data_IF_745564292568
#
_entry.id   IF_745564292568
#
_cell.length_a   1.000
_cell.length_b   1.000
_cell.length_c   1.000
_cell.angle_alpha   90.00
_cell.angle_beta   90.00
_cell.angle_gamma   90.00
#
_symmetry.space_group_name_H-M   'P 1'
#
loop_
_entity.id
_entity.type
_entity.pdbx_description
1 polymer ?
#
# COMPACT_ATOMS: atom_id res chain seq x y z
N UNK A 1 -2.43 8.61 12.40
CA UNK A 1 -1.64 8.27 13.10
C UNK A 1 -2.06 8.62 14.66
N UNK A 2 -1.82 10.05 14.75
CA UNK A 2 -1.96 10.19 16.62
C UNK A 2 -2.96 9.74 16.72
N UNK A 3 -4.06 9.53 16.41
CA UNK A 3 -5.53 8.93 17.15
C UNK A 3 -5.28 7.33 17.64
N UNK A 4 -4.75 6.61 16.63
CA UNK A 4 -4.19 5.48 16.72
C UNK A 4 -3.45 5.04 17.74
N UNK A 5 -2.14 5.99 18.05
CA UNK A 5 -1.13 6.00 18.99
C UNK A 5 -1.85 5.99 20.33
N UNK A 6 -2.44 7.06 20.35
CA UNK A 6 -3.06 7.77 21.52
C UNK A 6 -3.56 6.50 22.54
N UNK A 7 -4.68 6.07 21.38
CA UNK A 7 -5.56 4.69 21.59
C UNK A 7 -5.00 3.50 21.94
N UNK A 8 -3.66 3.05 21.60
CA UNK A 8 -2.74 2.16 21.96
C UNK A 8 -2.40 2.61 23.45
N UNK A 9 -1.91 3.57 23.62
CA UNK A 9 -1.23 4.01 24.82
C UNK A 9 -2.20 4.06 26.05
N UNK A 10 -3.63 4.81 25.81
CA UNK A 10 -4.62 5.09 27.01
C UNK A 10 -5.64 3.72 26.94
N UNK A 11 -4.81 2.59 26.33
CA UNK A 11 -6.06 1.29 26.61
C UNK A 11 -7.25 1.57 25.98
N UNK A 12 -7.60 2.48 25.29
CA UNK A 12 -8.86 2.86 24.89
C UNK A 12 -8.79 2.70 23.17
N UNK A 13 -8.84 1.37 22.48
CA UNK A 13 -8.95 1.16 20.95
C UNK A 13 -10.37 1.59 21.11
N UNK A 14 -10.82 2.94 20.36
CA UNK A 14 -12.65 3.11 20.21
C UNK A 14 -12.05 2.84 18.60
N UNK A 15 -12.38 1.34 18.50
CA UNK A 15 -12.14 1.12 17.11
C UNK A 15 -13.32 1.69 15.93
N UNK A 16 -14.40 2.49 16.79
CA UNK A 16 -15.49 2.90 15.82
C UNK A 16 -14.86 4.29 15.89
N UNK A 17 -14.56 5.61 16.48
CA UNK A 17 -13.84 6.07 15.84
C UNK A 17 -13.15 6.28 14.68
N UNK A 18 -11.62 5.16 14.59
CA UNK A 18 -10.90 4.87 13.37
C UNK A 18 -11.90 4.46 12.82
N UNK A 19 -12.86 4.08 12.39
CA UNK A 19 -13.69 3.57 11.24
C UNK A 19 -14.30 4.64 10.98
N UNK A 20 -15.06 5.25 11.81
CA UNK A 20 -15.91 6.77 11.54
C UNK A 20 -14.48 7.47 10.06
N UNK A 21 -13.59 7.42 10.73
CA UNK A 21 -12.47 8.30 9.81
C UNK A 21 -12.16 7.96 8.76
N UNK A 22 -12.05 6.37 9.00
CA UNK A 22 -11.67 5.97 7.94
C UNK A 22 -12.78 5.61 6.44
N UNK A 23 -14.01 5.70 7.01
CA UNK A 23 -15.02 5.97 6.02
C UNK A 23 -15.20 7.35 5.91
N UNK A 24 -15.53 8.74 6.48
CA UNK A 24 -14.85 9.86 5.87
C UNK A 24 -13.71 9.85 4.81
N UNK A 25 -12.73 9.27 5.09
CA UNK A 25 -11.38 9.33 4.18
C UNK A 25 -11.87 8.82 2.69
N UNK A 26 -12.72 7.40 2.88
CA UNK A 26 -13.72 7.20 1.84
C UNK A 26 -14.56 7.82 0.95
N UNK A 27 -14.95 8.55 0.97
CA UNK A 27 -15.85 9.68 1.02
C UNK A 27 -15.44 10.90 0.37
N UNK A 28 -14.21 11.39 0.75
CA UNK A 28 -13.37 12.39 0.19
C UNK A 28 -12.28 11.84 -1.08
N UNK A 29 -12.24 10.49 -0.95
CA UNK A 29 -11.45 9.95 -1.65
C UNK A 29 -12.36 9.31 -3.31
N UNK A 30 -13.74 9.32 -3.16
CA UNK A 30 -14.17 9.09 -4.41
C UNK A 30 -15.24 10.29 -4.40
N UNK A 31 -14.85 11.72 -3.51
CA UNK A 31 -15.52 12.93 -4.17
C UNK A 31 -13.95 13.06 -5.30
N UNK A 32 -13.07 13.03 -5.06
CA UNK A 32 -11.51 13.47 -5.78
C UNK A 32 -11.45 12.64 -7.10
N UNK A 33 -11.71 11.14 -6.45
CA UNK A 33 -12.05 10.30 -7.83
C UNK A 33 -13.02 10.68 -9.24
N UNK A 34 -14.01 11.19 -8.77
CA UNK A 34 -14.57 12.07 -9.72
C UNK A 34 -14.83 12.99 -10.07
N UNK A 35 -14.03 13.82 -9.86
CA UNK A 35 -13.35 14.78 -10.15
C UNK A 35 -12.77 14.82 -12.38
N UNK A 36 -13.06 15.12 -12.35
CA UNK A 36 -12.74 15.20 -14.33
C UNK A 36 -11.64 15.87 -14.34
N UNK A 37 -10.75 17.12 -14.19
CA UNK A 37 -10.09 17.55 -14.10
C UNK A 37 -8.86 17.54 -13.11
N UNK A 38 -9.01 16.33 -12.25
CA UNK A 38 -7.97 15.94 -11.29
C UNK A 38 -6.96 15.16 -12.03
N UNK A 39 -6.07 16.00 -11.32
CA UNK A 39 -4.39 15.48 -12.24
C UNK A 39 -4.24 14.68 -11.34
N UNK A 40 -3.10 13.52 -12.12
CA UNK A 40 -2.83 11.84 -11.80
C UNK A 40 -2.04 11.93 -10.52
N UNK A 41 -1.08 13.57 -10.28
CA UNK A 41 0.24 13.31 -9.32
C UNK A 41 -0.83 13.37 -8.21
N UNK A 42 -2.18 14.10 -7.94
CA UNK A 42 -3.33 14.71 -6.74
C UNK A 42 -4.15 13.10 -6.17
N UNK A 43 -4.06 12.26 -7.46
CA UNK A 43 -4.73 10.97 -7.31
C UNK A 43 -3.62 9.82 -6.64
N UNK A 44 -2.17 9.78 -7.26
CA UNK A 44 -1.27 9.25 -6.99
C UNK A 44 -0.67 9.55 -4.96
N UNK A 45 -1.11 10.66 -4.72
CA UNK A 45 -0.48 11.23 -3.30
C UNK A 45 -1.35 10.80 -2.56
N UNK A 46 -2.64 10.43 -2.60
CA UNK A 46 -3.04 9.39 -1.79
C UNK A 46 -2.35 7.84 -1.37
N UNK A 47 -2.07 7.24 -2.08
CA UNK A 47 -1.27 6.16 -1.58
C UNK A 47 -0.95 5.96 -0.22
N UNK A 48 -0.64 6.62 0.92
CA UNK A 48 -0.36 6.76 2.12
C UNK A 48 -1.27 6.37 2.80
N UNK A 49 -2.26 7.20 2.93
CA UNK A 49 -3.86 7.23 3.68
C UNK A 49 -4.60 6.21 3.06
N UNK A 50 -4.34 5.64 2.05
CA UNK A 50 -5.28 4.46 1.50
C UNK A 50 -4.75 3.09 2.25
N UNK A 51 -3.36 2.81 2.27
CA UNK A 51 -3.08 1.86 2.74
C UNK A 51 -3.49 1.54 4.55
N UNK A 52 -3.09 2.93 5.12
CA UNK A 52 -3.91 2.87 6.79
C UNK A 52 -4.74 2.82 6.51
N UNK A 53 -5.82 3.33 6.07
CA UNK A 53 -7.26 3.25 6.19
C UNK A 53 -8.15 1.69 6.15
N UNK A 54 -7.39 0.84 5.39
CA UNK A 54 -8.03 -0.42 4.83
C UNK A 54 -7.89 -1.32 6.13
N UNK A 55 -6.70 0.00 7.45
CA UNK A 55 -6.51 -1.10 8.29
C UNK A 55 -7.98 -1.29 9.32
N UNK A 56 -9.03 -0.52 8.81
CA UNK A 56 -10.10 0.29 9.97
C UNK A 56 -11.64 0.15 9.29
N UNK A 57 -11.42 -0.05 7.80
CA UNK A 57 -12.56 -0.04 7.09
C UNK A 57 -13.49 -1.59 7.39
N UNK A 58 -14.78 -1.75 7.64
CA UNK A 58 -15.49 -3.02 7.53
C UNK A 58 -14.48 -3.85 6.48
N UNK A 59 -14.85 -5.06 6.63
CA UNK A 59 -14.20 -6.34 6.18
C UNK A 59 -16.01 -6.56 5.19
N UNK A 60 -16.54 -5.93 5.14
CA UNK A 60 -17.97 -6.71 4.15
C UNK A 60 -17.73 -6.02 3.09
N UNK A 61 -18.27 -7.09 1.76
CA UNK A 61 -18.26 -6.98 0.11
C UNK A 61 -17.83 -5.47 -0.49
N UNK A 62 -18.90 -4.83 0.07
CA UNK A 62 -19.04 -3.59 -0.25
C UNK A 62 -17.59 -3.10 -0.54
N UNK A 63 -17.26 -2.76 1.13
CA UNK A 63 -15.62 -1.75 1.56
C UNK A 63 -14.71 -2.51 0.75
N UNK A 64 -14.87 -3.72 0.98
CA UNK A 64 -13.26 -4.62 0.05
C UNK A 64 -13.03 -4.58 -0.99
N UNK A 65 -14.70 -4.43 -1.99
CA UNK A 65 -14.14 -4.26 -3.05
C UNK A 65 -14.16 -3.24 -3.62
N UNK A 66 -14.57 -1.74 -2.75
CA UNK A 66 -13.90 -0.34 -3.33
C UNK A 66 -12.68 0.11 -2.83
N UNK A 67 -12.17 -0.44 -1.73
CA UNK A 67 -10.78 -0.51 -1.35
C UNK A 67 -10.01 -1.08 -2.86
N UNK A 68 -10.30 -2.51 -3.15
CA UNK A 68 -9.58 -3.05 -4.06
C UNK A 68 -9.37 -2.48 -5.83
N UNK A 69 -10.79 -1.85 -5.97
CA UNK A 69 -10.79 -0.64 -7.01
C UNK A 69 -9.75 0.21 -6.65
N UNK A 70 -10.02 1.05 -5.60
CA UNK A 70 -8.80 2.28 -5.63
C UNK A 70 -7.24 2.09 -5.33
N UNK A 71 -6.82 0.57 -5.19
CA UNK A 71 -5.38 0.47 -5.28
C UNK A 71 -5.57 -0.04 -6.63
N UNK A 72 -6.13 -0.30 -7.41
CA UNK A 72 -5.94 -0.64 -8.97
C UNK A 72 -5.94 0.61 -9.81
N UNK A 73 -7.01 1.37 -9.11
CA UNK A 73 -6.86 3.31 -9.75
C UNK A 73 -4.87 3.59 -9.33
N UNK A 74 -4.48 3.26 -8.32
CA UNK A 74 -3.35 3.84 -8.07
C UNK A 74 -2.32 3.09 -8.99
N UNK A 75 -2.18 1.56 -9.45
CA UNK A 75 -1.67 1.54 -10.16
C UNK A 75 -1.75 1.70 -11.29
N UNK A 76 -2.68 1.77 -12.11
CA UNK A 76 -3.01 2.35 -12.96
C UNK A 76 -2.60 3.77 -13.22
N UNK A 77 -2.67 4.52 -12.52
CA UNK A 77 -2.20 5.69 -12.04
C UNK A 77 -0.82 5.87 -11.78
N UNK A 78 0.06 5.10 -12.08
CA UNK A 78 1.51 4.99 -11.91
C UNK A 78 1.74 5.04 -11.02
N UNK A 79 1.25 4.77 -9.79
CA UNK A 79 1.93 3.99 -8.43
C UNK A 79 2.29 2.30 -8.30
N UNK A 80 3.20 2.31 -7.91
CA UNK A 80 3.39 0.63 -7.58
C UNK A 80 3.89 0.14 -6.62
N UNK A 81 2.80 -0.31 -6.16
CA UNK A 81 3.03 -1.15 -4.59
C UNK A 81 4.04 -2.27 -4.05
N UNK A 82 4.93 -1.79 -2.80
CA UNK A 82 6.15 -2.92 -2.80
C UNK A 82 5.56 -4.74 -2.65
N UNK A 83 5.82 -5.42 -3.42
CA UNK A 83 5.70 -7.01 -3.05
C UNK A 83 5.24 -7.26 -1.45
N UNK A 84 6.00 -6.68 -0.78
CA UNK A 84 5.68 -6.99 0.78
C UNK A 84 4.64 -6.50 1.18
N UNK A 85 3.82 -5.15 0.47
CA UNK A 85 2.99 -4.51 1.19
C UNK A 85 1.58 -5.48 0.19
N UNK A 86 2.06 -5.60 -0.77
CA UNK A 86 0.91 -6.89 -1.36
C UNK A 86 0.50 -7.83 -0.67
N UNK A 87 1.13 -8.67 -0.07
CA UNK A 87 1.68 -9.78 0.70
C UNK A 87 0.65 -9.33 2.01
N UNK A 88 0.88 -8.47 2.64
CA UNK A 88 0.43 -7.69 4.32
C UNK A 88 -0.83 -7.75 3.71
N UNK A 89 -1.36 -7.38 2.78
CA UNK A 89 -2.98 -6.64 3.04
C UNK A 89 -3.43 -8.02 1.91
N UNK A 90 -3.00 -8.95 1.35
CA UNK A 90 -3.21 -10.59 1.00
C UNK A 90 -3.66 -11.52 2.06
N UNK A 91 -2.95 -11.11 2.98
CA UNK A 91 -2.93 -11.74 4.86
C UNK A 91 -3.91 -11.08 5.44
N UNK A 92 -4.03 -9.59 5.19
CA UNK A 92 -4.89 -9.03 6.14
C UNK A 92 -6.24 -8.96 5.80
N UNK A 93 -6.34 -9.29 4.13
CA UNK A 93 -7.88 -9.32 3.89
C UNK A 93 -7.98 -10.90 3.85
N UNK A 94 -7.54 -11.84 3.74
CA UNK A 94 -7.64 -13.10 4.05
C UNK A 94 -7.83 -13.59 2.44
N UNK A 95 -7.14 -13.35 1.48
CA UNK A 95 -7.35 -13.06 0.01
C UNK A 95 -6.06 -12.97 -1.03
N UNK A 96 -5.87 -14.45 -0.68
CA UNK A 96 -4.28 -14.22 -2.06
C UNK A 96 -4.16 -13.86 -3.30
N UNK A 97 -5.76 -13.48 -4.22
CA UNK A 97 -5.82 -12.74 -5.44
C UNK A 97 -4.89 -11.49 -5.36
N UNK A 98 -5.15 -10.68 -3.86
CA UNK A 98 -4.45 -9.76 -3.96
C UNK A 98 -2.97 -9.16 -4.46
N UNK A 99 -2.26 -10.16 -4.04
CA UNK A 99 -0.94 -10.21 -4.86
C UNK A 99 -0.45 -9.96 -6.00
N UNK A 100 -1.86 -10.96 -6.71
CA UNK A 100 -1.91 -10.66 -8.42
C UNK A 100 -2.02 -10.06 -9.06
N UNK A 101 -3.12 -9.33 -8.48
CA UNK A 101 -4.28 -8.33 -8.53
C UNK A 101 -5.10 -7.84 -8.34
N UNK A 102 -4.99 -6.40 -8.61
CA UNK A 102 -6.14 -5.45 -7.37
C UNK A 102 -7.51 -5.79 -7.23
N UNK A 103 -8.09 -6.11 -8.86
CA UNK A 103 -9.26 -5.74 -8.78
C UNK A 103 -10.08 -7.42 -9.89
N UNK A 104 -10.32 -8.31 -9.18
CA UNK A 104 -10.83 -9.60 -9.12
C UNK A 104 -11.98 -9.04 -9.99
N UNK A 105 -13.04 -8.16 -10.28
CA UNK A 105 -13.65 -8.02 -11.70
C UNK A 105 -13.50 -7.65 -12.88
N UNK A 106 -11.70 -7.45 -13.13
CA UNK A 106 -11.34 -7.07 -14.08
C UNK A 106 -11.03 -8.25 -15.20
N UNK A 107 -11.68 -8.46 -16.10
CA UNK A 107 -11.98 -9.76 -16.91
C UNK A 107 -10.38 -9.89 -17.76
N UNK A 108 -9.94 -8.59 -17.84
CA UNK A 108 -8.59 -8.43 -18.28
C UNK A 108 -6.94 -8.69 -17.63
N UNK A 109 -7.96 -8.85 -16.69
CA UNK A 109 -7.00 -8.67 -15.09
C UNK A 109 -5.80 -7.46 -15.20
N UNK A 110 -4.44 -7.64 -14.40
CA UNK A 110 -3.39 -6.81 -14.34
C UNK A 110 -2.96 -6.04 -15.77
N UNK A 111 -2.67 -5.18 -16.14
CA UNK A 111 -1.76 -5.10 -17.54
C UNK A 111 -0.88 -5.19 -17.86
N UNK A 112 -0.05 -5.54 -18.58
CA UNK A 112 1.17 -6.05 -18.71
C UNK A 112 2.40 -5.25 -18.86
N UNK A 113 2.16 -3.91 -18.76
CA UNK A 113 2.82 -3.00 -18.27
C UNK A 113 2.95 -2.62 -16.84
N UNK A 114 2.09 -3.05 -16.06
CA UNK A 114 2.16 -2.78 -15.08
C UNK A 114 2.94 -4.19 -14.24
N UNK A 115 2.39 -5.29 -14.46
CA UNK A 115 3.41 -6.50 -14.71
C UNK A 115 4.62 -6.16 -14.68
N UNK A 116 5.18 -5.63 -15.97
CA UNK A 116 6.64 -5.46 -16.19
C UNK A 116 7.36 -4.31 -15.33
N UNK A 117 6.88 -3.46 -14.35
CA UNK A 117 6.85 -2.20 -14.20
C UNK A 117 7.46 -2.92 -12.20
N UNK A 118 5.84 -3.84 -12.22
CA UNK A 118 6.48 -4.91 -10.77
C UNK A 118 7.64 -5.41 -10.88
N UNK A 119 7.88 -6.47 -12.19
CA UNK A 119 9.09 -6.83 -12.12
C UNK A 119 10.27 -6.48 -12.20
N UNK A 120 10.28 -5.18 -13.00
CA UNK A 120 11.86 -4.02 -12.65
C UNK A 120 12.11 -3.27 -11.19
N UNK A 121 10.78 -3.86 -10.52
CA UNK A 121 10.80 -3.04 -8.78
C UNK A 121 11.57 -3.86 -8.06
N UNK A 122 11.27 -5.50 -8.34
CA UNK A 122 11.45 -6.67 -7.77
C UNK A 122 12.86 -6.55 -7.81
N UNK A 123 13.04 -6.69 -9.42
CA UNK A 123 14.98 -7.32 -9.73
C UNK A 123 15.60 -5.84 -9.02
N UNK A 124 15.01 -4.54 -8.99
CA UNK A 124 16.22 -3.60 -8.27
C UNK A 124 15.78 -3.63 -6.83
N UNK A 125 15.01 -4.53 -6.44
CA UNK A 125 14.75 -4.81 -4.66
C UNK A 125 15.46 -6.04 -3.76
N UNK A 126 15.52 -6.96 -5.04
CA UNK A 126 16.36 -8.15 -4.69
C UNK A 126 17.52 -8.69 -5.16
N UNK A 127 18.01 -7.45 -6.14
CA UNK A 127 19.39 -7.08 -6.76
C UNK A 127 19.91 -6.26 -6.28
N UNK A 128 20.84 -6.25 -4.67
CA UNK A 128 21.75 -5.23 -4.29
C UNK A 128 22.89 -4.45 -5.28
N UNK A 129 22.12 -3.52 -6.13
CA UNK A 129 23.33 -2.69 -6.99
C UNK A 129 24.42 -1.95 -6.20
N UNK A 130 24.61 -2.71 -5.04
CA UNK A 130 25.91 -1.58 -3.46
C UNK A 130 26.80 -2.49 -3.30
N UNK A 131 27.28 -3.46 -4.76
CA UNK A 131 29.20 -3.46 -4.02
C UNK A 131 29.69 -2.87 -3.15
N UNK A 132 29.09 -1.28 -3.27
CA UNK A 132 29.70 -0.01 -2.04
C UNK A 132 28.65 -0.49 -0.77
N UNK A 133 27.40 -1.21 -0.47
CA UNK A 133 26.63 -1.37 0.50
C UNK A 133 27.46 -2.40 1.24
N UNK A 134 28.04 -3.39 0.40
CA UNK A 134 28.31 -4.84 0.37
C UNK A 134 29.83 -4.56 1.09
N UNK A 135 30.96 -3.68 0.67
CA UNK A 135 32.06 -3.27 1.46
C UNK A 135 32.01 -2.31 2.28
N UNK A 136 30.89 -1.28 2.47
CA UNK A 136 30.26 -0.64 3.75
C UNK A 136 30.43 -2.14 5.18
N UNK A 137 29.92 -2.68 4.40
CA UNK A 137 28.72 -4.10 5.66
C UNK A 137 30.26 -4.58 6.05
N UNK A 138 30.94 -4.89 5.36
CA UNK A 138 32.44 -5.42 5.66
C UNK A 138 33.23 -4.82 6.17
N UNK A 139 33.37 -4.01 5.58
CA UNK A 139 34.49 -2.25 6.55
C UNK A 139 34.04 -2.44 8.13
N UNK A 140 32.61 -2.25 8.03
CA UNK A 140 32.44 -2.18 9.41
C UNK A 140 32.38 -3.24 10.40
N UNK A 141 32.26 -4.35 9.77
CA UNK A 141 32.92 -5.68 10.67
C UNK A 141 34.31 -5.80 10.66
N UNK A 142 34.86 -5.37 9.91
CA UNK A 142 36.43 -5.37 10.07
C UNK A 142 37.08 -4.76 11.45
N UNK A 143 36.49 -3.27 11.31
CA UNK A 143 36.78 -2.37 12.05
C UNK A 143 36.29 -2.69 13.36
N UNK A 144 35.14 -2.99 13.74
CA UNK A 144 34.49 -3.53 15.21
C UNK A 144 35.20 -4.90 15.63
N UNK A 145 36.41 -5.55 14.51
CA UNK A 145 37.08 -6.59 15.63
C UNK A 145 38.69 -5.91 16.02
N UNK A 146 38.77 -4.51 15.71
CA UNK A 146 40.43 -3.87 16.09
C UNK A 146 39.50 -3.12 17.69
N UNK A 147 38.61 -3.34 18.02
CA UNK A 147 38.14 -3.06 19.29
C UNK A 147 38.49 -4.13 20.50
#
# INVERSE_FOLDING_TARGET
MFKYQSHLMTGRPDGAELQSIALRICHHAEAIARWPEVEVGTTIAGHNWLILMTLFLPRDKKHMQWNRRMFARMELSGYVYAPRARRALAELWNDPSVEEWWDPSDEQGCPSIIKEIRKLTEERTTSPRDHLREGMRDLKSLFSGLS
#
